data_IF_285313992373
#
_entry.id   IF_285313992373
#
_cell.length_a   1.000
_cell.length_b   1.000
_cell.length_c   1.000
_cell.angle_alpha   90.00
_cell.angle_beta   90.00
_cell.angle_gamma   90.00
#
_symmetry.space_group_name_H-M   'P 1'
#
loop_
_entity.id
_entity.type
_entity.pdbx_description
1 polymer ?
#
# COMPACT_ATOMS: atom_id res chain seq x y z
N UNK A 1 -7.00 -24.98 10.67
CA UNK A 1 -6.06 -24.32 9.63
C UNK A 1 -6.63 -23.09 10.49
N UNK A 2 -5.96 -22.46 11.19
CA UNK A 2 -5.97 -20.95 11.66
C UNK A 2 -5.75 -20.04 11.25
N UNK A 3 -6.09 -18.80 10.83
CA UNK A 3 -5.68 -17.28 9.97
C UNK A 3 -4.28 -16.70 11.56
N UNK A 4 -3.33 -16.67 10.15
CA UNK A 4 -1.88 -15.86 10.87
C UNK A 4 -2.10 -13.85 10.47
N UNK A 5 -2.26 -13.15 11.23
CA UNK A 5 -2.51 -12.07 10.60
C UNK A 5 -1.54 -11.21 11.43
N UNK A 6 -0.93 -10.06 10.34
CA UNK A 6 -0.14 -9.04 10.99
C UNK A 6 -0.98 -7.67 11.34
N UNK A 7 -0.45 -7.27 12.19
CA UNK A 7 -1.01 -5.99 12.59
C UNK A 7 -0.37 -4.76 12.59
N UNK A 8 -0.47 -4.13 11.86
CA UNK A 8 0.54 -2.62 11.93
C UNK A 8 0.19 -1.52 13.23
N UNK A 9 0.45 -0.76 14.07
CA UNK A 9 -0.32 0.00 14.59
C UNK A 9 -0.57 -0.32 16.05
N UNK A 10 -0.56 -1.33 16.36
CA UNK A 10 -1.67 -2.17 17.69
C UNK A 10 -1.48 -1.12 18.65
N UNK A 11 -0.73 -0.46 18.94
CA UNK A 11 -0.51 0.43 20.12
C UNK A 11 -1.45 2.03 19.74
N UNK A 12 -1.84 2.30 19.00
CA UNK A 12 -2.90 3.58 18.47
C UNK A 12 -3.92 3.45 18.77
N UNK A 13 -5.52 4.15 18.84
CA UNK A 13 -6.34 3.67 19.59
C UNK A 13 -6.99 2.80 18.48
N UNK A 14 -7.12 2.67 17.60
CA UNK A 14 -7.77 1.67 16.45
C UNK A 14 -7.47 0.68 16.36
N UNK A 15 -5.93 0.90 16.40
CA UNK A 15 -5.31 -0.60 16.59
C UNK A 15 -5.09 -1.64 18.10
N UNK A 16 -5.74 -1.06 18.81
CA UNK A 16 -5.77 -1.56 20.07
C UNK A 16 -6.97 -2.64 20.07
N UNK A 17 -7.98 -2.12 19.41
CA UNK A 17 -9.37 -2.55 19.29
C UNK A 17 -9.51 -3.63 18.32
N UNK A 18 -8.73 -3.27 17.21
CA UNK A 18 -8.29 -4.53 16.39
C UNK A 18 -7.75 -5.23 16.99
N UNK A 19 -6.64 -5.31 17.59
CA UNK A 19 -5.90 -5.77 18.54
C UNK A 19 -6.94 -7.32 19.29
N UNK A 20 -7.70 -6.18 20.06
CA UNK A 20 -8.90 -6.93 20.79
C UNK A 20 -9.36 -8.31 20.26
N UNK A 21 -9.96 -7.68 18.78
CA UNK A 21 -11.20 -7.98 18.42
C UNK A 21 -10.19 -9.44 17.73
N UNK A 22 -9.22 -9.36 17.23
CA UNK A 22 -7.90 -10.38 16.59
C UNK A 22 -7.98 -11.40 17.77
N UNK A 23 -7.79 -11.08 18.95
CA UNK A 23 -7.67 -12.00 20.07
C UNK A 23 -8.81 -13.10 20.10
N UNK A 24 -10.02 -12.18 20.47
CA UNK A 24 -11.32 -13.19 20.41
C UNK A 24 -11.71 -13.99 19.69
N UNK A 25 -11.07 -13.41 18.15
CA UNK A 25 -11.52 -14.07 17.09
C UNK A 25 -11.13 -15.74 16.92
N UNK A 26 -11.88 -16.38 16.97
CA UNK A 26 -11.53 -17.91 17.51
C UNK A 26 -11.02 -18.69 15.93
N UNK A 27 -11.00 -17.83 14.40
CA UNK A 27 -9.99 -18.19 13.58
C UNK A 27 -9.42 -17.41 13.35
N UNK A 28 -8.87 -16.55 14.26
CA UNK A 28 -7.17 -16.03 14.31
C UNK A 28 -6.56 -16.60 15.82
N UNK A 29 -5.32 -17.85 14.76
CA UNK A 29 -4.57 -18.57 16.03
C UNK A 29 -3.43 -17.68 16.52
N UNK A 30 -2.49 -16.34 15.75
CA UNK A 30 -1.42 -16.06 15.66
C UNK A 30 -1.71 -14.85 15.17
N UNK A 31 -1.02 -13.62 16.02
CA UNK A 31 -1.18 -12.40 15.70
C UNK A 31 0.49 -11.94 15.47
N UNK A 32 0.88 -11.07 14.59
CA UNK A 32 2.54 -10.75 14.26
C UNK A 32 2.13 -9.15 14.21
N UNK A 33 2.33 -8.63 15.74
CA UNK A 33 1.80 -7.05 16.07
C UNK A 33 3.43 -5.99 15.55
N UNK A 34 3.26 -5.30 14.68
CA UNK A 34 4.39 -4.86 14.23
C UNK A 34 4.29 -3.30 15.12
N UNK A 35 4.95 -2.80 15.61
CA UNK A 35 4.98 -1.88 16.93
C UNK A 35 6.09 -0.68 16.75
N UNK A 36 6.41 0.05 17.30
CA UNK A 36 7.33 0.63 17.51
C UNK A 36 8.11 0.58 18.93
N UNK A 37 8.16 -0.19 19.91
CA UNK A 37 8.21 -0.37 21.30
C UNK A 37 7.41 -1.41 21.88
N UNK A 38 7.74 -2.36 22.58
CA UNK A 38 7.32 -2.91 23.21
C UNK A 38 5.39 -3.23 24.01
N UNK A 39 4.53 -4.18 23.59
CA UNK A 39 3.50 -3.87 24.20
C UNK A 39 3.10 -3.93 25.94
N UNK A 40 2.71 -3.75 26.60
CA UNK A 40 2.30 -3.60 27.75
C UNK A 40 1.85 -4.83 27.95
N UNK A 41 2.70 -5.16 29.45
CA UNK A 41 2.11 -6.66 29.69
C UNK A 41 1.10 -6.58 30.54
N UNK A 42 0.15 -7.71 30.20
CA UNK A 42 0.41 -8.94 29.82
C UNK A 42 0.41 -9.08 28.49
N UNK A 43 0.79 -9.45 27.48
CA UNK A 43 0.65 -10.26 26.49
C UNK A 43 0.10 -11.62 26.12
N UNK A 44 -0.94 -11.37 25.20
CA UNK A 44 -2.15 -12.64 24.79
C UNK A 44 -1.23 -13.31 24.40
N UNK A 45 -0.99 -15.09 24.55
CA UNK A 45 -0.14 -15.97 23.61
C UNK A 45 -0.39 -15.88 21.84
N UNK A 46 -1.52 -15.66 21.83
CA UNK A 46 -2.02 -15.28 20.11
C UNK A 46 -0.49 -14.38 19.43
N UNK A 47 -0.53 -13.06 20.43
CA UNK A 47 0.28 -11.96 19.90
C UNK A 47 1.79 -12.47 20.15
N UNK A 48 2.48 -12.16 19.00
CA UNK A 48 3.91 -12.02 19.30
C UNK A 48 4.29 -10.58 18.36
N UNK A 49 4.88 -9.84 19.87
CA UNK A 49 5.34 -8.51 19.20
C UNK A 49 6.95 -8.47 17.64
N UNK A 50 6.88 -7.76 17.47
CA UNK A 50 7.96 -8.10 16.71
C UNK A 50 8.25 -6.20 16.42
N UNK A 51 9.55 -5.86 16.43
CA UNK A 51 9.99 -4.58 16.31
C UNK A 51 10.95 -3.94 15.36
N UNK A 52 10.39 -3.55 13.81
CA UNK A 52 11.13 -3.46 13.03
C UNK A 52 12.39 -2.23 13.19
N UNK A 53 13.77 -2.97 13.19
CA UNK A 53 14.87 -1.66 13.17
C UNK A 53 14.30 -0.38 12.27
N UNK A 54 14.27 -0.76 10.62
CA UNK A 54 13.74 0.24 9.71
C UNK A 54 12.45 -0.16 9.31
N UNK A 55 11.30 0.52 8.82
CA UNK A 55 10.13 0.75 8.51
C UNK A 55 9.94 1.02 6.90
N UNK A 56 11.41 1.27 6.74
CA UNK A 56 11.20 1.60 4.68
C UNK A 56 11.91 -0.15 4.52
N UNK A 57 12.79 -0.52 4.84
CA UNK A 57 13.82 -1.92 5.04
C UNK A 57 13.29 -3.30 5.37
N UNK A 58 12.78 -4.35 5.57
CA UNK A 58 12.50 -5.36 6.65
C UNK A 58 13.74 -6.18 7.01
N UNK A 59 14.34 -6.18 7.95
CA UNK A 59 15.40 -7.39 8.09
C UNK A 59 14.65 -8.46 7.67
N UNK A 60 15.72 -9.93 7.32
CA UNK A 60 15.12 -11.03 6.90
C UNK A 60 14.02 -11.51 8.64
N UNK A 61 14.90 -11.44 9.68
CA UNK A 61 14.09 -11.55 10.80
C UNK A 61 12.40 -10.78 11.00
N UNK A 62 12.32 -10.01 10.90
CA UNK A 62 10.89 -9.27 10.44
C UNK A 62 10.34 -10.39 9.26
N UNK A 63 10.76 -10.36 7.89
CA UNK A 63 10.53 -11.17 6.76
C UNK A 63 9.72 -12.58 7.23
N UNK A 64 10.64 -13.46 8.34
CA UNK A 64 10.72 -14.84 8.44
C UNK A 64 9.39 -14.51 9.77
N UNK A 65 9.63 -13.40 10.46
CA UNK A 65 8.33 -13.42 11.64
C UNK A 65 6.55 -13.66 10.76
N UNK A 66 6.62 -12.31 9.42
CA UNK A 66 5.53 -12.29 9.05
C UNK A 66 5.38 -13.13 8.11
N UNK A 67 5.87 -14.42 7.49
CA UNK A 67 6.39 -14.90 6.40
C UNK A 67 4.63 -16.11 7.18
N UNK A 68 4.15 -16.72 5.74
CA UNK A 68 3.16 -17.06 5.78
C UNK A 68 1.40 -16.64 6.52
N UNK A 69 1.82 -15.42 6.58
CA UNK A 69 0.45 -14.68 7.04
C UNK A 69 -0.92 -14.97 5.72
N UNK A 70 -1.85 -14.71 6.33
CA UNK A 70 -3.11 -14.71 5.33
C UNK A 70 -3.41 -13.18 5.55
N UNK A 71 -3.13 -11.84 6.14
CA UNK A 71 -3.77 -10.68 5.94
C UNK A 71 -2.59 -9.91 6.78
N UNK A 72 -2.82 -8.39 6.23
CA UNK A 72 -2.04 -7.23 6.98
C UNK A 72 -3.31 -6.29 7.31
N UNK A 73 -2.89 -6.41 8.59
CA UNK A 73 -3.83 -4.91 8.85
C UNK A 73 -2.92 -3.74 9.23
N UNK A 74 -3.25 -3.00 8.21
CA UNK A 74 -2.14 -1.26 8.28
C UNK A 74 -2.69 -0.42 9.09
N UNK A 75 -3.13 -0.04 10.19
CA UNK A 75 -3.73 0.84 11.37
C UNK A 75 -2.50 1.87 11.47
N UNK A 76 -1.23 1.79 11.01
CA UNK A 76 -0.34 2.48 11.13
C UNK A 76 -0.58 4.24 10.43
N UNK A 77 -0.72 5.47 10.74
CA UNK A 77 -0.90 6.52 10.56
C UNK A 77 -0.91 7.59 11.82
N UNK A 78 -0.40 9.08 11.66
CA UNK A 78 -0.18 10.24 12.50
C UNK A 78 -1.89 10.61 12.09
N UNK A 79 -2.82 10.79 13.44
CA UNK A 79 -3.72 11.50 12.70
C UNK A 79 -4.14 12.98 12.80
N UNK A 80 -5.06 13.56 12.25
CA UNK A 80 -5.49 14.64 11.67
C UNK A 80 -4.57 16.31 13.15
N UNK A 81 -3.31 16.84 12.73
CA UNK A 81 -2.52 17.64 13.35
C UNK A 81 -2.44 18.42 12.38
N UNK A 82 -2.27 19.93 13.05
CA UNK A 82 -2.22 21.06 12.67
C UNK A 82 -0.48 21.11 12.20
N UNK A 83 -0.17 21.21 10.83
CA UNK A 83 1.12 21.13 9.97
C UNK A 83 1.07 22.75 10.32
N UNK A 84 2.07 23.05 10.66
CA UNK A 84 2.77 24.75 10.16
C UNK A 84 4.32 24.40 9.84
N UNK A 85 5.15 23.36 9.35
CA UNK A 85 6.60 23.26 9.04
C UNK A 85 5.96 22.04 8.12
N UNK A 86 7.03 22.30 7.21
CA UNK A 86 7.59 21.32 5.86
C UNK A 86 7.82 20.20 6.43
N UNK A 87 8.73 20.24 7.76
CA UNK A 87 9.55 18.80 8.07
C UNK A 87 8.53 17.84 8.60
N UNK A 88 7.22 18.61 9.27
CA UNK A 88 5.92 18.12 9.84
C UNK A 88 5.36 17.34 9.03
N UNK A 89 5.26 18.41 7.97
CA UNK A 89 4.26 17.45 6.36
C UNK A 89 4.94 16.01 6.19
N UNK A 90 6.24 16.50 5.55
CA UNK A 90 7.26 15.49 5.30
C UNK A 90 7.63 13.69 6.09
N UNK A 91 6.95 14.42 7.87
CA UNK A 91 7.39 12.82 8.38
C UNK A 91 6.01 12.10 8.48
N UNK A 92 4.93 13.20 8.44
CA UNK A 92 3.43 12.43 8.30
C UNK A 92 3.10 11.70 7.08
N UNK A 93 3.71 12.39 5.88
CA UNK A 93 4.01 11.96 4.36
C UNK A 93 4.74 10.47 4.77
N UNK A 94 5.92 10.61 5.25
CA UNK A 94 7.04 9.47 5.50
C UNK A 94 5.87 8.08 6.42
N UNK A 95 5.29 8.50 7.22
CA UNK A 95 4.41 7.40 7.98
C UNK A 95 3.61 6.64 7.72
N UNK A 96 2.26 8.01 6.67
CA UNK A 96 1.27 7.33 5.86
C UNK A 96 1.44 7.02 4.51
N UNK A 97 2.79 6.53 4.15
CA UNK A 97 3.02 6.63 2.69
C UNK A 97 3.69 5.64 2.50
N UNK A 98 5.14 5.99 2.85
CA UNK A 98 6.42 5.16 2.48
C UNK A 98 6.40 4.29 3.53
N UNK A 99 5.87 3.97 4.60
CA UNK A 99 5.87 2.87 5.19
C UNK A 99 4.91 2.20 4.83
N UNK A 100 4.01 2.13 4.57
CA UNK A 100 2.68 1.80 3.69
C UNK A 100 2.91 0.98 2.78
N UNK A 101 3.64 1.84 1.77
CA UNK A 101 4.04 1.38 0.28
C UNK A 101 5.42 0.23 0.65
N UNK A 102 6.53 0.59 1.65
CA UNK A 102 7.42 -0.77 2.19
C UNK A 102 6.55 -1.83 2.66
N UNK A 103 5.82 -1.90 3.47
CA UNK A 103 4.91 -3.16 3.93
C UNK A 103 4.01 -3.53 2.84
N UNK A 104 3.54 -2.59 2.07
CA UNK A 104 2.60 -3.83 1.32
C UNK A 104 3.60 -4.30 0.12
N UNK A 105 4.80 -3.79 -0.16
CA UNK A 105 5.61 -4.28 -0.82
C UNK A 105 6.43 -5.69 -0.21
N UNK A 106 6.60 -5.72 0.97
CA UNK A 106 7.51 -6.64 1.64
C UNK A 106 6.69 -7.92 2.07
N UNK A 107 5.17 -7.39 2.10
CA UNK A 107 3.88 -8.05 2.84
C UNK A 107 3.53 -9.18 1.80
N UNK A 108 3.23 -8.65 0.60
CA UNK A 108 2.69 -9.19 -0.27
C UNK A 108 3.45 -10.46 -1.22
N UNK A 109 3.04 -11.34 -0.78
CA UNK A 109 3.90 -12.22 -1.94
C UNK A 109 3.37 -12.23 -3.57
N UNK A 110 4.80 -12.99 -3.86
CA UNK A 110 4.13 -12.96 -5.22
C UNK A 110 2.79 -14.21 -5.69
N UNK A 111 2.01 -13.63 -6.67
CA UNK A 111 0.81 -14.37 -7.71
C UNK A 111 1.94 -16.23 -6.76
N UNK A 112 1.40 -17.27 -5.92
CA UNK A 112 1.94 -18.78 -5.64
C UNK A 112 0.80 -19.34 -6.92
N UNK A 113 1.13 -20.52 -7.16
CA UNK A 113 0.20 -21.89 -7.71
C UNK A 113 -0.51 -22.16 -6.86
N UNK A 114 -0.59 -21.96 -5.23
CA UNK A 114 -1.59 -22.27 -4.40
C UNK A 114 -2.74 -21.77 -4.66
N UNK A 115 -3.06 -20.76 -4.91
CA UNK A 115 -4.04 -20.28 -5.26
C UNK A 115 -4.36 -19.00 -3.47
N UNK A 116 -3.72 -19.13 -3.15
CA UNK A 116 -4.10 -18.69 -1.60
C UNK A 116 -3.88 -17.32 -1.72
N UNK A 117 -5.10 -16.03 -1.44
CA UNK A 117 -4.75 -14.88 -1.98
C UNK A 117 -5.06 -14.19 -0.17
N UNK A 118 -3.68 -13.47 0.05
CA UNK A 118 -2.89 -12.56 0.77
C UNK A 118 -3.75 -11.31 1.36
N UNK A 119 -4.47 -10.59 2.31
CA UNK A 119 -5.36 -9.35 1.93
C UNK A 119 -4.86 -8.57 2.84
N UNK A 120 -4.25 -7.19 1.57
CA UNK A 120 -4.35 -6.11 2.64
C UNK A 120 -5.03 -4.85 3.10
N UNK A 121 -5.15 -5.12 4.31
CA UNK A 121 -6.31 -4.02 4.45
C UNK A 121 -6.07 -2.86 5.31
N UNK A 122 -5.69 -1.80 4.26
CA UNK A 122 -5.09 -0.52 4.85
C UNK A 122 -6.12 0.97 5.22
N UNK A 123 -5.61 1.54 6.31
CA UNK A 123 -6.85 2.06 7.32
C UNK A 123 -6.53 3.46 6.50
N UNK A 124 -7.26 3.85 6.24
CA UNK A 124 -7.30 5.21 4.87
C UNK A 124 -7.87 6.14 6.34
N UNK A 125 -7.64 7.82 5.79
CA UNK A 125 -8.73 8.65 6.88
C UNK A 125 -9.46 9.44 6.29
N UNK A 126 -10.90 9.45 6.65
CA UNK A 126 -11.56 10.06 5.95
C UNK A 126 -11.51 11.44 5.54
N UNK A 127 -12.01 11.53 3.86
CA UNK A 127 -11.56 12.97 3.49
C UNK A 127 -10.33 12.84 2.74
N UNK A 128 -9.83 11.71 3.00
CA UNK A 128 -8.29 11.72 1.85
C UNK A 128 -8.53 12.45 0.29
N UNK A 129 -7.80 13.65 0.40
CA UNK A 129 -7.68 13.73 -1.20
C UNK A 129 -6.74 13.22 -2.31
N UNK A 130 -7.39 13.06 -3.32
CA UNK A 130 -6.79 12.25 -4.68
C UNK A 130 -5.52 13.32 -5.59
N UNK A 131 -6.62 14.43 -5.75
CA UNK A 131 -6.13 15.45 -6.51
C UNK A 131 -5.44 16.51 -5.03
N UNK A 132 -3.73 16.97 -5.83
CA UNK A 132 -3.18 17.44 -4.88
C UNK A 132 -2.78 18.64 -5.03
N UNK A 133 -4.28 19.27 -6.31
CA UNK A 133 -3.58 20.68 -6.88
C UNK A 133 -5.16 21.24 -6.45
N UNK A 134 -6.22 20.52 -6.25
CA UNK A 134 -7.92 21.06 -5.76
C UNK A 134 -7.33 21.57 -4.60
N UNK A 135 -8.01 22.81 -4.30
CA UNK A 135 -7.86 24.13 -2.63
C UNK A 135 -8.99 23.09 -1.83
N UNK A 136 -8.57 23.20 -0.87
CA UNK A 136 -9.86 22.26 -0.17
C UNK A 136 -9.91 23.59 1.19
N UNK A 137 -11.33 23.54 1.21
CA UNK A 137 -11.26 25.01 2.81
C UNK A 137 -11.16 24.49 4.37
N UNK A 138 -10.46 22.73 4.31
CA UNK A 138 -10.62 22.47 5.73
C UNK A 138 -9.42 21.55 5.41
N UNK A 139 -8.42 21.63 6.05
CA UNK A 139 -7.50 20.95 6.62
C UNK A 139 -6.27 20.69 5.20
N UNK A 140 -6.63 20.99 4.04
CA UNK A 140 -5.59 20.79 2.68
C UNK A 140 -4.63 19.98 2.88
N UNK A 141 -3.49 20.64 3.25
CA UNK A 141 -2.69 19.40 3.76
C UNK A 141 -2.40 18.45 4.26
N UNK A 142 -2.94 18.24 5.66
CA UNK A 142 -3.41 16.87 6.05
C UNK A 142 -4.39 16.09 5.00
N UNK A 143 -4.80 16.33 4.26
CA UNK A 143 -5.81 15.91 3.29
C UNK A 143 -5.63 15.22 1.99
N UNK A 144 -4.40 16.12 1.39
CA UNK A 144 -3.60 15.72 0.23
C UNK A 144 -2.40 15.16 0.76
N UNK A 145 -1.59 14.57 1.79
CA UNK A 145 -0.74 14.22 2.11
C UNK A 145 -0.87 12.61 2.44
N UNK A 146 -1.79 12.07 2.31
CA UNK A 146 -1.91 10.36 2.17
C UNK A 146 -2.24 10.15 1.00
N UNK A 147 -1.78 10.42 -0.01
CA UNK A 147 -1.97 10.14 -1.80
C UNK A 147 -1.11 10.79 -2.45
N UNK A 148 0.31 11.58 -1.79
CA UNK A 148 0.87 12.79 -2.35
C UNK A 148 2.37 11.71 -2.96
N UNK A 149 1.74 10.44 -2.81
CA UNK A 149 3.01 9.32 -3.47
C UNK A 149 3.41 10.10 -5.42
N UNK A 150 4.37 9.92 -5.30
CA UNK A 150 4.95 10.11 -7.05
C UNK A 150 4.87 8.94 -7.40
N UNK A 151 3.66 8.32 -7.59
CA UNK A 151 3.56 7.63 -8.63
C UNK A 151 3.44 8.32 -9.88
N UNK A 152 4.72 8.34 -10.39
CA UNK A 152 4.46 8.73 -11.89
C UNK A 152 3.51 8.92 -12.72
N UNK A 153 2.92 10.27 -12.80
CA UNK A 153 1.68 10.19 -13.79
C UNK A 153 2.46 9.40 -15.00
N UNK A 154 2.19 8.94 -14.95
CA UNK A 154 2.70 8.20 -16.77
C UNK A 154 1.91 9.24 -17.56
N UNK A 155 2.74 10.15 -18.35
CA UNK A 155 2.15 11.20 -19.50
C UNK A 155 1.33 10.06 -20.22
N UNK A 156 0.01 11.13 -19.90
CA UNK A 156 -1.17 10.40 -21.31
C UNK A 156 -0.54 10.55 -22.74
N UNK A 157 -0.08 9.74 -23.00
CA UNK A 157 0.50 9.82 -24.12
C UNK A 157 -1.04 10.58 -25.43
N UNK A 158 -1.10 11.71 -25.23
CA UNK A 158 -1.69 12.00 -26.32
C UNK A 158 -0.97 11.79 -27.69
N UNK A 159 -1.39 10.57 -28.09
CA UNK A 159 -0.70 10.67 -29.48
C UNK A 159 -2.02 11.22 -30.31
N UNK A 160 -1.53 13.05 -30.69
CA UNK A 160 -1.98 13.41 -31.84
C UNK A 160 -1.84 13.03 -32.99
N UNK A 161 -2.41 12.03 -33.57
CA UNK A 161 -2.41 11.92 -34.63
C UNK A 161 -2.32 13.06 -35.22
N UNK A 162 -1.26 13.27 -36.13
CA UNK A 162 -1.25 14.63 -37.06
C UNK A 162 -1.48 13.34 -38.47
N UNK A 163 -2.37 13.48 -38.91
CA UNK A 163 -3.19 13.29 -40.57
C UNK A 163 -2.29 14.46 -41.27
N UNK A 164 -1.03 14.63 -41.81
CA UNK A 164 -0.39 14.89 -42.90
C UNK A 164 -1.38 14.18 -44.07
N UNK A 165 -2.29 14.94 -44.58
CA UNK A 165 -2.59 14.80 -46.10
C UNK A 165 -1.91 15.35 -46.80
N UNK A 166 -0.53 14.83 -47.60
CA UNK A 166 -0.08 14.58 -48.68
C UNK A 166 -0.84 13.96 -50.06
N UNK A 167 -1.40 15.01 -50.58
CA UNK A 167 -1.76 14.69 -52.12
C UNK A 167 -1.42 13.73 -52.72
N UNK A 168 -1.93 13.10 -53.53
CA UNK A 168 -1.62 12.87 -55.56
C UNK A 168 -0.74 11.39 -55.51
N UNK A 169 -1.36 10.64 -56.29
CA UNK A 169 -1.31 10.14 -57.35
C UNK A 169 -0.26 8.35 -56.88
N UNK A 170 -0.29 7.84 -57.54
CA UNK A 170 0.09 6.81 -57.61
C UNK A 170 -0.61 5.17 -57.43
N UNK A 171 -1.08 4.61 -58.30
CA UNK A 171 -2.12 2.89 -57.82
C UNK A 171 -1.43 2.36 -58.64
N UNK A 172 -1.30 0.87 -57.96
CA UNK A 172 -1.49 -0.56 -58.21
C UNK A 172 -1.36 -1.49 -57.26
N UNK A 173 -2.73 -2.14 -57.40
CA UNK A 173 -2.83 -3.67 -56.90
C UNK A 173 -2.11 -4.63 -55.85
N UNK A 174 -2.96 -5.31 -55.25
CA UNK A 174 -2.27 -6.60 -54.50
C UNK A 174 -3.10 -7.33 -53.41
N UNK A 175 -3.71 -8.46 -53.56
CA UNK A 175 -4.31 -9.15 -52.99
C UNK A 175 -3.03 -10.01 -51.59
N UNK A 176 -3.22 -10.38 -50.24
CA UNK A 176 -4.01 -11.55 -50.10
C UNK A 176 -3.54 -11.13 -47.71
N UNK A 177 -4.28 -12.12 -47.81
CA UNK A 177 -4.35 -12.98 -46.14
C UNK A 177 -2.95 -12.97 -45.52
N UNK A 178 -3.51 -13.12 -44.48
CA UNK A 178 -2.70 -13.99 -42.86
C UNK A 178 -1.50 -13.14 -42.76
N UNK A 179 -1.11 -13.14 -41.61
CA UNK A 179 -1.17 -14.27 -40.18
C UNK A 179 -0.82 -13.47 -39.25
N UNK A 180 -1.16 -14.07 -37.71
CA UNK A 180 -0.37 -13.89 -36.75
C UNK A 180 1.22 -13.32 -36.72
N UNK A 181 1.64 -13.06 -35.79
CA UNK A 181 2.80 -13.32 -35.21
C UNK A 181 2.86 -11.95 -33.87
N UNK A 182 3.03 -12.57 -32.91
CA UNK A 182 3.77 -11.86 -31.75
C UNK A 182 5.44 -11.94 -31.90
N UNK A 183 6.09 -11.03 -31.52
CA UNK A 183 7.12 -10.25 -30.63
C UNK A 183 7.15 -9.48 -29.47
N UNK A 184 8.25 -10.12 -28.41
CA UNK A 184 8.23 -9.63 -27.33
C UNK A 184 9.89 -9.07 -27.76
N UNK A 185 9.64 -7.58 -27.65
CA UNK A 185 10.95 -7.24 -26.35
C UNK A 185 11.26 -6.18 -25.95
#
# INVERSE_FOLDING_TARGET
MGLKVVLGGSTGFIGKEILRQCIQHPDITSIVALTRRQLPAPVDPKVSVVIPDDWLNYSPAVLQAIEGADACIWAIGKGPQKITTEEEANEIKKFCNDYTLAAAKALTPAPDSSGKKFRFVYLSGMSAERDQDKALWFMQEFRRIRLNSTFSRTPKRTQRCSSRTSSGRGSCWGRRRASRTWCAG
#
